data_IF_149083720035
#
_entry.id   IF_149083720035
#
_cell.length_a   1.000
_cell.length_b   1.000
_cell.length_c   1.000
_cell.angle_alpha   90.00
_cell.angle_beta   90.00
_cell.angle_gamma   90.00
#
_symmetry.space_group_name_H-M   'P 1'
#
loop_
_entity.id
_entity.type
_entity.pdbx_description
1 polymer ?
#
# COMPACT_ATOMS: atom_id res chain seq x y z
N UNK A 1 33.95 7.71 -30.00
CA UNK A 1 33.13 7.07 -29.10
C UNK A 1 32.47 7.97 -28.41
N UNK A 2 31.10 8.74 -28.52
CA UNK A 2 31.01 9.66 -27.43
C UNK A 2 30.19 8.88 -26.60
N UNK A 3 29.83 8.70 -25.41
CA UNK A 3 29.32 8.22 -24.84
C UNK A 3 28.16 9.08 -24.58
N UNK A 4 26.86 8.86 -25.28
CA UNK A 4 25.45 9.30 -25.13
C UNK A 4 25.20 9.06 -23.69
N UNK A 5 25.26 9.93 -22.58
CA UNK A 5 24.34 9.94 -21.36
C UNK A 5 22.95 10.22 -22.05
N UNK A 6 22.31 9.27 -22.02
CA UNK A 6 20.71 9.34 -22.74
C UNK A 6 20.43 10.16 -21.34
N UNK A 7 19.74 11.01 -22.34
CA UNK A 7 18.90 11.92 -20.96
C UNK A 7 17.30 11.25 -20.33
N UNK A 8 17.75 10.42 -19.68
CA UNK A 8 16.58 9.45 -18.61
C UNK A 8 15.73 10.12 -18.09
N UNK A 9 14.07 10.64 -18.18
CA UNK A 9 13.62 11.13 -17.68
C UNK A 9 13.01 10.84 -16.11
N UNK A 10 13.18 11.14 -14.74
CA UNK A 10 13.19 10.71 -13.82
C UNK A 10 12.54 9.50 -13.26
N UNK A 11 11.24 9.38 -14.31
CA UNK A 11 10.62 8.16 -13.73
C UNK A 11 10.62 7.29 -15.02
N UNK A 12 11.67 7.20 -15.96
CA UNK A 12 11.69 6.05 -16.90
C UNK A 12 12.37 4.97 -16.23
N UNK A 13 12.95 4.98 -15.39
CA UNK A 13 13.25 3.84 -14.86
C UNK A 13 12.26 3.06 -13.60
N UNK A 14 11.47 3.87 -13.46
CA UNK A 14 9.64 3.28 -12.40
C UNK A 14 8.71 2.87 -13.66
N UNK A 15 8.98 3.08 -14.94
CA UNK A 15 7.89 2.82 -15.07
C UNK A 15 8.88 1.82 -15.98
N UNK A 16 9.96 1.03 -16.08
CA UNK A 16 10.60 0.37 -17.09
C UNK A 16 10.19 -1.11 -15.92
N UNK A 17 10.41 -0.49 -14.52
CA UNK A 17 10.53 -1.64 -13.51
C UNK A 17 8.55 -2.17 -13.31
N UNK A 18 7.57 -1.10 -13.51
CA UNK A 18 6.47 -1.69 -13.53
C UNK A 18 6.05 -2.81 -14.82
N UNK A 19 6.34 -2.09 -15.77
CA UNK A 19 6.14 -3.19 -16.96
C UNK A 19 7.02 -4.05 -16.50
N UNK A 20 8.16 -4.83 -16.31
CA UNK A 20 8.72 -6.07 -16.08
C UNK A 20 8.18 -6.49 -15.48
N UNK A 21 8.18 -7.90 -16.23
CA UNK A 21 8.01 -9.21 -16.03
C UNK A 21 8.00 -9.68 -14.68
N UNK A 22 6.94 -10.12 -13.97
CA UNK A 22 7.57 -11.13 -12.87
C UNK A 22 7.06 -12.75 -13.12
N UNK A 23 7.81 -13.57 -12.64
CA UNK A 23 7.64 -14.79 -12.60
C UNK A 23 7.27 -15.28 -11.14
N UNK A 24 5.76 -15.43 -11.21
CA UNK A 24 5.06 -16.43 -10.45
C UNK A 24 5.30 -17.83 -11.01
N UNK A 25 5.38 -18.81 -9.52
CA UNK A 25 5.14 -20.19 -10.55
C UNK A 25 4.01 -21.32 -9.92
N UNK A 26 2.72 -21.00 -10.81
CA UNK A 26 1.70 -21.68 -10.78
C UNK A 26 1.45 -23.04 -10.36
N UNK A 27 3.09 -23.64 -10.55
CA UNK A 27 2.76 -25.29 -10.37
C UNK A 27 2.63 -25.40 -9.00
N UNK A 28 2.80 -24.48 -8.41
CA UNK A 28 3.25 -24.10 -6.79
C UNK A 28 1.63 -24.36 -6.26
N UNK A 29 1.11 -23.08 -6.94
CA UNK A 29 -0.35 -23.18 -6.41
C UNK A 29 -1.27 -23.86 -6.81
N UNK A 30 -1.13 -24.76 -8.04
CA UNK A 30 -2.05 -25.89 -8.59
C UNK A 30 -1.48 -27.17 -7.51
N UNK A 31 -0.38 -27.35 -6.48
CA UNK A 31 0.19 -28.21 -5.77
C UNK A 31 -0.86 -28.09 -4.56
N UNK A 32 -1.08 -26.85 -4.19
CA UNK A 32 -2.28 -26.40 -3.12
C UNK A 32 -3.51 -27.14 -3.45
N UNK A 33 -4.04 -27.11 -4.65
CA UNK A 33 -5.49 -27.43 -4.74
C UNK A 33 -5.52 -28.74 -4.73
N UNK A 34 -4.43 -29.86 -5.41
CA UNK A 34 -3.79 -30.86 -5.24
C UNK A 34 -4.25 -31.53 -4.25
N UNK A 35 -3.82 -30.83 -3.12
CA UNK A 35 -3.78 -31.53 -1.52
C UNK A 35 -4.90 -31.16 -1.24
N UNK A 36 -5.32 -29.92 -1.53
CA UNK A 36 -6.65 -29.96 -0.72
C UNK A 36 -8.02 -30.91 -1.15
N UNK A 37 -7.62 -31.60 -2.71
CA UNK A 37 -8.48 -32.29 -2.72
C UNK A 37 -8.07 -33.73 -2.40
N UNK A 38 -6.81 -33.98 -2.54
CA UNK A 38 -6.71 -35.63 -1.74
C UNK A 38 -7.15 -35.75 -0.06
N UNK A 39 -7.30 -34.03 0.69
CA UNK A 39 -8.05 -33.90 1.68
C UNK A 39 -9.78 -34.22 1.77
N UNK A 40 -10.15 -34.43 0.27
CA UNK A 40 -11.32 -33.80 0.50
C UNK A 40 -12.44 -32.49 0.66
N UNK A 41 -11.29 -31.56 0.79
CA UNK A 41 -11.91 -30.59 1.31
C UNK A 41 -11.41 -29.18 -0.14
N UNK A 42 -11.65 -30.10 -0.88
CA UNK A 42 -11.48 -28.50 -1.85
C UNK A 42 -12.14 -27.22 -2.02
N UNK A 43 -13.58 -27.68 -1.74
CA UNK A 43 -14.75 -26.68 -1.09
C UNK A 43 -14.70 -25.80 0.23
N UNK A 44 -14.03 -26.75 1.22
CA UNK A 44 -14.03 -26.54 2.49
C UNK A 44 -13.35 -25.00 3.23
N UNK A 45 -12.09 -24.91 2.38
CA UNK A 45 -11.20 -23.70 2.62
C UNK A 45 -11.42 -22.10 1.79
N UNK A 46 -12.25 -22.33 1.00
CA UNK A 46 -13.07 -21.41 -0.17
C UNK A 46 -11.60 -20.57 0.00
N UNK A 47 -12.00 -19.15 0.28
CA UNK A 47 -11.06 -18.14 0.11
C UNK A 47 -9.73 -17.90 0.81
N UNK A 48 -9.66 -18.97 1.92
CA UNK A 48 -8.45 -19.56 2.51
C UNK A 48 -7.17 -20.39 1.64
N UNK A 49 -7.71 -21.17 1.17
CA UNK A 49 -7.47 -22.30 0.21
C UNK A 49 -7.08 -21.55 -1.41
N UNK A 50 -7.59 -20.29 -1.85
CA UNK A 50 -7.08 -19.67 -2.67
C UNK A 50 -5.55 -18.60 -1.95
N UNK A 51 -6.06 -17.63 -0.93
CA UNK A 51 -4.78 -17.28 -0.10
C UNK A 51 -3.67 -18.03 -0.02
N UNK A 52 -3.47 -19.47 0.21
CA UNK A 52 -2.58 -20.42 0.42
C UNK A 52 -1.87 -20.72 -0.96
N UNK A 53 -2.48 -20.74 -1.75
CA UNK A 53 -2.58 -21.06 -2.99
C UNK A 53 -1.49 -19.41 -3.75
N UNK A 54 -2.55 -18.29 -3.79
CA UNK A 54 -1.12 -17.43 -3.89
C UNK A 54 -0.15 -17.30 -3.37
N UNK A 55 -0.16 -17.53 -2.20
CA UNK A 55 1.26 -16.98 -1.33
C UNK A 55 2.52 -18.47 -1.89
N UNK A 56 1.56 -19.82 -2.18
CA UNK A 56 2.75 -20.70 -2.99
C UNK A 56 3.30 -20.18 -4.30
N UNK A 57 2.65 -19.54 -5.00
CA UNK A 57 2.87 -18.85 -6.24
C UNK A 57 3.97 -18.09 -6.27
N UNK A 58 3.39 -16.82 -5.60
CA UNK A 58 4.47 -15.53 -5.62
C UNK A 58 5.56 -16.07 -5.06
N UNK A 59 5.42 -17.20 -4.02
CA UNK A 59 6.93 -17.40 -2.93
C UNK A 59 7.34 -18.54 -4.07
N UNK A 60 6.89 -19.03 -4.67
CA UNK A 60 7.29 -20.07 -5.60
C UNK A 60 8.20 -20.89 -4.96
N UNK A 61 6.98 -21.44 -3.80
CA UNK A 61 7.46 -22.21 -3.05
C UNK A 61 6.46 -22.93 -2.65
N UNK A 62 6.33 -24.87 -1.92
CA UNK A 62 5.71 -25.99 -1.46
C UNK A 62 6.12 -26.16 -1.05
N UNK A 63 5.38 -26.29 0.40
CA UNK A 63 4.68 -25.51 0.91
C UNK A 63 4.60 -24.23 1.29
N UNK A 64 3.51 -23.49 1.42
CA UNK A 64 3.48 -22.32 1.16
C UNK A 64 3.59 -21.72 2.66
N UNK A 65 4.56 -20.65 3.31
CA UNK A 65 4.96 -20.37 4.80
C UNK A 65 5.51 -18.82 4.88
N UNK A 66 4.81 -18.90 6.09
CA UNK A 66 5.09 -17.31 6.58
C UNK A 66 6.31 -16.89 7.54
N UNK A 67 7.59 -17.14 7.86
CA UNK A 67 8.60 -17.45 8.92
C UNK A 67 9.02 -15.59 9.27
N UNK A 68 9.24 -14.97 8.37
CA UNK A 68 9.46 -13.63 8.11
C UNK A 68 8.54 -12.66 7.41
N UNK A 69 7.64 -12.12 8.25
CA UNK A 69 6.75 -11.10 7.73
C UNK A 69 7.29 -9.77 8.10
N UNK A 70 7.10 -9.21 7.50
CA UNK A 70 7.53 -7.44 7.44
C UNK A 70 6.53 -6.51 7.66
N UNK A 71 6.28 -5.99 8.64
CA UNK A 71 5.56 -4.65 8.43
C UNK A 71 5.86 -3.38 8.71
N UNK A 72 5.61 -2.85 7.28
CA UNK A 72 6.42 -1.81 6.75
C UNK A 72 5.38 -0.51 7.10
N UNK A 73 5.77 0.28 8.15
CA UNK A 73 4.71 1.59 8.30
C UNK A 73 6.00 3.31 7.85
N UNK A 74 5.28 3.28 6.73
CA UNK A 74 6.00 4.40 6.11
C UNK A 74 5.54 5.42 6.66
N UNK A 75 6.07 6.56 6.88
CA UNK A 75 5.47 7.90 7.55
C UNK A 75 6.05 9.05 6.87
N UNK A 76 5.08 9.54 6.81
CA UNK A 76 5.28 11.33 5.73
C UNK A 76 4.54 12.37 6.79
N UNK A 77 5.23 13.23 6.27
CA UNK A 77 4.68 15.02 6.52
C UNK A 77 3.93 15.35 5.97
N UNK A 78 3.13 16.14 5.28
CA UNK A 78 2.65 17.15 4.21
C UNK A 78 2.29 18.58 4.82
N UNK A 79 2.60 19.25 4.12
CA UNK A 79 2.28 20.81 3.88
C UNK A 79 1.20 21.13 4.05
N UNK A 80 0.27 20.11 3.13
CA UNK A 80 -1.41 20.25 3.36
C UNK A 80 -2.14 20.23 5.04
N UNK A 81 -1.11 19.69 5.98
CA UNK A 81 -1.22 19.79 7.14
C UNK A 81 -1.69 20.76 7.49
N UNK A 82 -1.27 21.66 7.22
CA UNK A 82 -1.55 23.55 7.78
C UNK A 82 -2.30 23.54 7.35
N UNK A 83 -3.38 23.26 6.64
CA UNK A 83 -4.47 23.41 6.21
C UNK A 83 -5.80 22.46 7.30
N UNK A 84 -5.49 22.06 8.20
CA UNK A 84 -6.63 21.38 9.00
C UNK A 84 -6.79 20.43 8.78
N UNK A 85 -6.61 20.02 8.07
CA UNK A 85 -7.63 18.33 7.01
C UNK A 85 -7.62 16.98 7.20
N UNK A 86 -6.76 17.47 8.69
CA UNK A 86 -6.72 15.97 9.27
C UNK A 86 -6.93 16.15 10.98
N UNK A 87 -7.24 15.07 11.93
CA UNK A 87 -7.74 14.98 12.70
C UNK A 87 -6.40 14.37 13.08
N UNK A 88 -5.46 13.79 12.55
CA UNK A 88 -4.31 14.10 13.87
C UNK A 88 -3.43 15.08 13.17
N UNK A 89 -2.40 15.37 14.33
CA UNK A 89 -1.38 16.10 14.05
C UNK A 89 0.22 15.74 13.70
N UNK A 90 1.05 16.23 13.30
CA UNK A 90 2.23 16.01 12.99
C UNK A 90 2.85 15.16 14.49
N UNK A 91 2.91 15.67 15.47
CA UNK A 91 3.03 15.30 16.53
C UNK A 91 2.58 14.77 17.15
N UNK A 92 0.92 14.05 17.05
CA UNK A 92 0.55 12.88 17.50
C UNK A 92 0.99 12.00 16.05
N UNK A 93 1.70 12.06 15.01
CA UNK A 93 2.23 10.87 14.21
C UNK A 93 3.35 10.70 14.83
N UNK A 94 4.44 11.54 15.08
CA UNK A 94 5.98 11.18 16.19
C UNK A 94 5.30 10.50 17.13
N UNK A 95 4.40 10.78 17.77
CA UNK A 95 4.34 10.19 19.33
C UNK A 95 4.16 8.43 18.81
N UNK A 96 2.99 8.65 17.94
CA UNK A 96 2.72 7.32 17.72
C UNK A 96 3.99 6.30 17.17
N UNK A 97 4.74 7.36 16.29
CA UNK A 97 6.12 5.93 15.27
C UNK A 97 6.90 6.12 16.83
N UNK A 98 7.27 6.90 17.60
CA UNK A 98 8.41 6.77 19.00
C UNK A 98 7.54 5.58 19.90
N UNK A 99 5.90 5.38 19.99
CA UNK A 99 5.52 4.36 20.40
C UNK A 99 5.63 2.57 19.49
N UNK A 100 5.56 2.76 18.72
CA UNK A 100 5.80 1.50 17.81
C UNK A 100 6.96 1.29 18.28
N UNK A 101 8.14 2.39 17.99
CA UNK A 101 9.58 1.66 18.32
C UNK A 101 10.14 0.56 19.57
N UNK A 102 9.26 1.36 20.36
CA UNK A 102 9.28 0.83 21.69
C UNK A 102 8.10 -0.01 22.13
N UNK A 103 7.31 -0.80 21.23
CA UNK A 103 7.00 -2.07 21.37
C UNK A 103 5.60 -1.33 22.35
N UNK A 104 5.47 -0.04 22.54
CA UNK A 104 3.97 0.28 23.31
C UNK A 104 2.79 1.09 22.79
N UNK A 105 2.87 0.46 21.51
CA UNK A 105 1.75 1.13 20.37
C UNK A 105 0.87 -0.27 20.74
N UNK A 106 -0.51 -0.56 20.03
CA UNK A 106 -1.19 -1.41 20.27
C UNK A 106 -1.08 -2.45 19.16
N UNK A 107 -0.68 -1.88 17.90
CA UNK A 107 -0.62 -2.60 16.73
C UNK A 107 0.91 -3.65 16.93
N UNK A 108 1.80 -2.86 18.24
CA UNK A 108 3.23 -3.86 18.55
C UNK A 108 2.90 -5.26 19.05
N UNK A 109 1.76 -5.05 19.90
CA UNK A 109 1.35 -6.18 20.89
C UNK A 109 0.56 -7.13 19.93
N UNK A 110 -0.10 -6.61 18.44
CA UNK A 110 -1.33 -7.36 17.15
C UNK A 110 0.10 -7.94 16.46
N UNK A 111 1.07 -7.19 16.07
CA UNK A 111 2.23 -7.41 15.37
C UNK A 111 2.75 -8.63 15.80
N UNK A 112 3.19 -8.79 17.38
CA UNK A 112 3.80 -9.67 18.32
C UNK A 112 3.16 -11.29 17.92
N UNK A 113 1.89 -10.90 17.85
CA UNK A 113 0.99 -12.53 17.77
C UNK A 113 0.41 -12.68 16.53
N UNK A 114 0.90 -11.71 15.38
CA UNK A 114 1.14 -12.13 14.11
C UNK A 114 2.33 -12.66 13.83
N UNK A 115 3.24 -12.61 14.65
CA UNK A 115 4.54 -12.88 13.83
C UNK A 115 5.05 -12.16 13.21
N UNK A 116 4.94 -10.94 12.84
CA UNK A 116 5.31 -9.99 12.31
C UNK A 116 6.54 -8.93 12.78
N UNK A 117 7.14 -8.42 12.30
CA UNK A 117 8.79 -7.33 12.26
C UNK A 117 7.62 -6.03 12.21
N UNK A 118 7.62 -5.18 13.12
CA UNK A 118 7.15 -3.78 13.01
C UNK A 118 8.86 -2.84 12.47
N UNK A 119 8.63 -2.42 11.10
CA UNK A 119 9.45 -1.52 10.48
C UNK A 119 9.50 -0.23 10.45
N UNK A 120 9.29 0.81 11.10
CA UNK A 120 9.10 2.51 10.77
C UNK A 120 10.27 2.98 10.24
N UNK A 121 9.59 3.49 8.99
CA UNK A 121 10.24 3.79 7.60
C UNK A 121 9.98 5.70 7.26
N UNK A 122 10.95 6.20 8.51
CA UNK A 122 10.63 7.52 8.67
C UNK A 122 11.08 8.36 6.83
N UNK A 123 10.24 9.48 6.55
CA UNK A 123 10.63 10.27 5.62
C UNK A 123 10.27 11.48 5.15
N UNK A 124 11.21 12.00 6.00
CA UNK A 124 11.83 12.97 6.26
C UNK A 124 10.84 14.20 6.99
N UNK A 125 10.33 13.91 7.89
CA UNK A 125 9.21 14.22 8.91
C UNK A 125 9.09 16.02 9.15
N UNK A 126 10.59 16.05 9.52
CA UNK A 126 10.86 17.22 9.56
C UNK A 126 10.76 18.62 8.19
N UNK A 127 10.71 17.98 7.30
CA UNK A 127 10.73 18.58 5.97
C UNK A 127 9.39 18.22 5.34
N UNK A 128 8.19 18.78 5.76
CA UNK A 128 6.88 18.30 5.03
C UNK A 128 6.78 18.74 3.45
N UNK A 129 6.37 17.58 2.65
CA UNK A 129 5.94 17.84 1.31
C UNK A 129 5.40 19.24 1.04
N UNK A 130 5.61 19.74 -0.37
CA UNK A 130 5.42 20.95 -0.58
C UNK A 130 3.56 20.89 -0.02
N UNK A 131 2.67 22.03 -0.44
CA UNK A 131 1.58 22.30 0.17
C UNK A 131 0.77 22.01 -1.58
N UNK A 132 0.10 21.32 -1.79
CA UNK A 132 -0.44 20.55 -3.05
C UNK A 132 -1.76 21.81 -3.44
N UNK A 133 -2.02 22.15 -2.84
CA UNK A 133 -2.87 23.77 -3.33
C UNK A 133 -2.23 24.75 -3.78
N UNK A 134 -0.89 24.98 -3.76
CA UNK A 134 -0.01 26.02 -3.80
C UNK A 134 0.99 25.84 -4.83
N UNK A 135 1.59 24.30 -4.44
CA UNK A 135 2.45 24.15 -5.12
C UNK A 135 3.02 22.47 -5.55
N UNK A 136 3.80 21.43 -6.48
CA UNK A 136 3.89 20.09 -6.65
C UNK A 136 4.40 19.51 -5.11
N UNK A 137 3.74 18.24 -4.20
CA UNK A 137 4.07 17.91 -2.94
C UNK A 137 5.73 17.93 -3.13
N UNK A 138 5.96 17.12 -4.66
CA UNK A 138 7.40 16.76 -4.08
C UNK A 138 8.12 16.88 -5.92
N UNK A 139 9.31 17.21 -5.97
CA UNK A 139 9.53 17.53 -7.86
C UNK A 139 9.55 15.62 -8.14
N UNK A 140 9.78 15.48 -9.51
CA UNK A 140 10.30 14.12 -9.95
C UNK A 140 11.56 13.20 -9.67
N UNK A 141 12.25 14.22 -9.08
CA UNK A 141 13.22 13.77 -8.54
C UNK A 141 13.32 12.90 -6.95
N UNK A 142 12.75 14.37 -6.38
CA UNK A 142 12.02 13.80 -4.97
C UNK A 142 11.40 12.73 -4.92
N UNK A 143 10.51 12.29 -5.86
CA UNK A 143 9.69 11.47 -5.78
C UNK A 143 10.30 9.84 -5.86
N UNK A 144 10.96 10.03 -7.04
CA UNK A 144 12.00 8.83 -7.57
C UNK A 144 13.17 8.58 -6.72
N UNK A 145 13.57 9.13 -6.15
CA UNK A 145 14.39 8.91 -4.77
C UNK A 145 13.19 8.26 -3.94
N UNK A 146 12.08 8.74 -3.46
CA UNK A 146 11.57 8.04 -2.27
C UNK A 146 10.52 6.93 -2.98
N UNK A 147 10.49 6.61 -4.10
CA UNK A 147 10.64 5.40 -4.65
C UNK A 147 11.12 4.06 -4.55
N UNK A 148 12.34 4.46 -4.86
CA UNK A 148 13.53 4.09 -4.77
C UNK A 148 13.73 3.20 -3.09
N UNK A 149 13.49 4.62 -1.68
CA UNK A 149 13.78 4.12 -0.82
C UNK A 149 12.94 3.34 -0.46
N UNK A 150 11.84 2.64 -1.03
CA UNK A 150 10.77 1.58 -0.51
C UNK A 150 11.06 0.43 -0.73
N UNK A 151 12.07 0.34 -1.64
CA UNK A 151 12.81 -1.06 -1.20
C UNK A 151 13.72 -1.76 -0.39
N UNK A 152 13.69 -0.50 0.32
CA UNK A 152 14.56 -0.84 1.94
C UNK A 152 13.09 -1.73 2.68
N UNK A 153 12.19 -1.75 2.32
CA UNK A 153 11.20 -2.53 3.29
C UNK A 153 11.40 -3.50 2.85
N UNK A 154 11.94 -4.42 1.72
CA UNK A 154 12.25 -5.57 2.23
C UNK A 154 13.89 -6.08 2.14
N UNK A 155 14.45 -5.38 2.93
CA UNK A 155 15.46 -5.73 4.00
C UNK A 155 15.60 -6.91 4.37
N UNK A 156 16.37 -8.06 4.55
CA UNK A 156 16.26 -8.91 5.21
C UNK A 156 15.25 -10.04 4.79
N UNK A 157 15.11 -9.78 3.49
CA UNK A 157 14.32 -10.98 2.53
C UNK A 157 13.32 -11.43 3.32
N UNK A 158 12.38 -10.34 3.57
CA UNK A 158 10.52 -11.24 4.30
C UNK A 158 9.95 -12.03 3.26
N UNK A 159 9.18 -13.19 3.56
CA UNK A 159 8.75 -14.02 2.31
C UNK A 159 7.08 -13.45 2.58
N UNK A 160 6.55 -12.19 3.12
CA UNK A 160 5.29 -11.83 2.96
C UNK A 160 5.62 -9.96 3.89
N UNK A 161 5.09 -8.87 2.98
CA UNK A 161 5.67 -7.49 3.50
C UNK A 161 3.89 -7.30 3.45
N UNK A 162 3.85 -6.90 4.83
CA UNK A 162 2.49 -5.58 5.14
C UNK A 162 3.20 -4.75 4.65
N UNK A 163 2.01 -3.50 4.45
CA UNK A 163 2.31 -2.02 4.48
C UNK A 163 1.00 -1.33 4.98
N UNK A 164 1.70 -0.64 5.83
CA UNK A 164 1.07 0.86 6.56
C UNK A 164 1.66 1.80 6.21
N UNK A 165 0.73 3.12 6.94
CA UNK A 165 0.98 4.19 6.53
C UNK A 165 0.82 5.46 7.69
N UNK A 166 1.42 6.43 8.01
CA UNK A 166 1.34 7.41 8.99
C UNK A 166 1.32 8.85 8.71
N UNK A 167 0.89 9.57 8.86
CA UNK A 167 0.99 10.95 8.36
C UNK A 167 -0.49 11.90 8.60
N UNK A 168 -0.47 13.32 9.18
CA UNK A 168 -1.63 13.96 8.61
C UNK A 168 -1.54 14.32 7.19
N UNK A 169 -3.00 14.37 7.07
CA UNK A 169 -3.10 14.98 5.54
C UNK A 169 -3.12 13.67 4.30
N UNK A 170 -2.29 12.27 5.08
CA UNK A 170 -2.66 11.52 3.78
C UNK A 170 -4.03 10.69 2.70
N UNK A 171 -4.78 11.17 3.82
CA UNK A 171 -6.19 10.87 3.25
C UNK A 171 -7.00 11.91 2.52
N UNK A 172 -6.48 12.97 2.58
CA UNK A 172 -6.48 13.97 1.68
C UNK A 172 -5.57 13.98 0.63
N UNK A 173 -4.62 13.89 0.65
CA UNK A 173 -3.92 13.65 -0.36
C UNK A 173 -3.86 12.41 -1.33
N UNK A 174 -4.13 11.00 -0.92
CA UNK A 174 -4.63 10.13 -1.68
C UNK A 174 -5.60 10.25 -2.13
N UNK A 175 -7.01 11.15 -1.82
CA UNK A 175 -8.15 11.39 -2.63
C UNK A 175 -7.51 12.26 -3.53
N UNK A 176 -6.55 13.40 -3.62
CA UNK A 176 -6.04 13.86 -5.16
C UNK A 176 -5.60 13.05 -5.84
N UNK A 177 -4.78 12.18 -5.22
CA UNK A 177 -4.23 11.38 -6.43
C UNK A 177 -5.20 10.12 -7.10
N UNK A 178 -6.10 9.77 -6.46
CA UNK A 178 -7.50 9.62 -6.72
C UNK A 178 -7.91 10.24 -7.77
N UNK A 179 -8.39 10.74 -7.41
CA UNK A 179 -9.18 12.35 -8.31
C UNK A 179 -8.52 12.74 -9.66
N UNK A 180 -7.27 12.41 -9.44
CA UNK A 180 -6.33 13.14 -10.92
C UNK A 180 -6.17 11.30 -11.68
N UNK A 181 -6.10 10.13 -11.33
CA UNK A 181 -5.99 9.02 -12.14
C UNK A 181 -7.55 8.25 -12.45
N UNK A 182 -8.38 8.84 -11.86
CA UNK A 182 -9.79 7.93 -11.74
C UNK A 182 -11.05 9.16 -12.25
N UNK A 183 -10.62 10.17 -12.11
CA UNK A 183 -11.62 11.43 -12.20
C UNK A 183 -12.84 11.32 -11.40
N UNK A 184 -14.33 11.46 -12.12
CA UNK A 184 -15.07 11.81 -10.95
C UNK A 184 -15.32 13.28 -10.06
N UNK A 185 -14.99 12.99 -9.03
CA UNK A 185 -15.24 14.50 -8.07
C UNK A 185 -14.50 14.39 -7.06
N UNK A 186 -14.09 15.52 -6.00
CA UNK A 186 -13.14 15.73 -5.08
C UNK A 186 -14.29 15.14 -3.90
N UNK A 187 -14.85 15.28 -3.80
CA UNK A 187 -16.44 14.36 -3.02
C UNK A 187 -16.23 13.41 -2.89
N UNK A 188 -16.53 12.59 -4.16
CA UNK A 188 -16.29 11.06 -3.66
C UNK A 188 -15.23 10.05 -3.37
N UNK A 189 -14.10 10.96 -3.62
CA UNK A 189 -12.59 10.52 -3.15
C UNK A 189 -12.17 10.81 -1.71
N UNK A 190 -13.11 11.67 -1.34
CA UNK A 190 -12.70 12.27 0.08
C UNK A 190 -14.04 11.33 0.83
N UNK A 191 -15.19 10.65 0.50
CA UNK A 191 -15.91 10.30 1.44
C UNK A 191 -15.19 9.01 2.61
N UNK A 192 -15.67 9.69 3.80
CA UNK A 192 -15.06 9.13 5.03
C UNK A 192 -15.65 8.10 5.52
N UNK A 193 -15.14 7.52 6.37
CA UNK A 193 -15.41 6.71 7.28
C UNK A 193 -16.47 7.32 8.07
N UNK A 194 -17.40 6.40 9.37
CA UNK A 194 -18.28 7.14 10.20
C UNK A 194 -17.52 7.92 11.07
N UNK A 195 -18.07 8.73 11.41
CA UNK A 195 -17.48 9.69 13.06
C UNK A 195 -16.38 11.06 11.91
N UNK A 196 -16.60 11.66 11.00
CA UNK A 196 -16.08 12.31 9.95
C UNK A 196 -16.71 13.64 10.22
N UNK A 197 -16.62 14.74 10.86
CA UNK A 197 -17.29 15.77 11.03
C UNK A 197 -17.33 16.48 9.44
N UNK A 198 -18.59 16.55 9.19
CA UNK A 198 -19.07 16.85 7.83
C UNK A 198 -18.26 18.32 7.30
N UNK A 199 -18.04 19.21 8.01
CA UNK A 199 -17.21 20.56 7.93
C UNK A 199 -16.28 20.29 7.42
N UNK A 200 -15.52 19.10 7.81
CA UNK A 200 -13.39 18.95 7.83
C UNK A 200 -14.09 17.99 6.37
N UNK A 201 -15.03 17.18 6.23
CA UNK A 201 -14.74 16.39 4.64
C UNK A 201 -15.21 17.49 3.20
N UNK A 202 -16.34 18.62 3.65
CA UNK A 202 -16.10 19.70 2.68
C UNK A 202 -15.28 20.33 2.89
N UNK A 203 -14.66 20.22 3.44
CA UNK A 203 -13.21 21.27 3.42
C UNK A 203 -11.97 20.53 2.57
N UNK A 204 -11.77 19.17 2.96
CA UNK A 204 -11.16 18.33 2.25
C UNK A 204 -11.35 18.04 0.58
N UNK A 205 -12.42 18.12 0.30
CA UNK A 205 -13.06 18.24 -0.68
C UNK A 205 -13.15 19.75 -1.82
N UNK A 206 -13.45 20.31 -1.30
CA UNK A 206 -12.41 21.67 -1.62
C UNK A 206 -11.01 21.71 -2.17
N UNK A 207 -10.48 21.38 -0.73
CA UNK A 207 -8.88 21.74 -1.12
C UNK A 207 -8.30 20.68 -2.48
N UNK A 208 -9.26 19.20 -2.15
CA UNK A 208 -8.66 18.24 -3.29
C UNK A 208 -9.05 18.79 -4.69
N UNK A 209 -10.41 19.57 -4.55
CA UNK A 209 -10.67 20.13 -5.93
C UNK A 209 -9.60 21.28 -6.42
N UNK A 210 -9.41 22.27 -5.65
CA UNK A 210 -8.47 23.01 -5.70
C UNK A 210 -6.97 22.52 -6.39
N UNK A 211 -6.15 21.66 -5.68
CA UNK A 211 -5.61 20.77 -5.76
C UNK A 211 -5.36 20.57 -7.51
N UNK A 212 -6.27 19.35 -7.83
CA UNK A 212 -6.12 19.14 -8.75
C UNK A 212 -6.36 19.33 -10.09
N UNK A 213 -7.57 20.73 -10.18
CA UNK A 213 -7.44 21.66 -10.59
C UNK A 213 -5.96 22.66 -11.35
N UNK A 214 -5.72 22.89 -10.06
CA UNK A 214 -3.81 23.67 -10.09
C UNK A 214 -3.05 22.76 -11.07
N UNK A 215 -3.14 21.86 -10.82
CA UNK A 215 -1.96 19.89 -11.07
C UNK A 215 -2.65 19.81 -12.69
N UNK A 216 -3.84 19.73 -12.94
CA UNK A 216 -4.39 18.66 -14.06
C UNK A 216 -3.08 18.86 -15.48
N UNK A 217 -3.05 20.12 -15.68
CA UNK A 217 -2.15 20.53 -16.71
C UNK A 217 -0.95 20.09 -17.46
N UNK A 218 -0.21 19.51 -15.86
CA UNK A 218 0.83 19.15 -15.71
C UNK A 218 0.94 17.66 -15.15
N UNK A 219 -0.18 17.53 -15.25
CA UNK A 219 0.15 15.07 -15.03
C UNK A 219 -0.05 15.09 -15.95
N UNK A 220 0.72 14.17 -16.65
CA UNK A 220 0.96 13.54 -18.22
C UNK A 220 0.12 11.99 -17.94
N UNK A 221 1.04 11.58 -16.63
CA UNK A 221 0.94 10.45 -16.26
C UNK A 221 0.55 9.70 -14.92
N UNK A 222 0.39 8.71 -14.44
CA UNK A 222 0.56 8.30 -13.08
C UNK A 222 1.71 8.86 -11.86
N UNK A 223 2.46 8.78 -12.27
CA UNK A 223 3.67 9.16 -11.40
C UNK A 223 4.04 10.91 -11.57
N UNK A 224 3.50 11.35 -12.34
CA UNK A 224 3.22 12.51 -11.95
C UNK A 224 1.92 13.30 -10.86
N UNK A 225 1.02 12.08 -11.29
CA UNK A 225 -0.10 12.43 -10.26
C UNK A 225 0.16 12.07 -8.80
N UNK A 226 0.88 11.39 -8.54
CA UNK A 226 1.75 10.94 -7.45
C UNK A 226 2.57 12.49 -6.91
N UNK A 227 3.74 12.27 -7.85
CA UNK A 227 5.00 13.65 -7.49
C UNK A 227 3.63 14.80 -7.12
N UNK A 228 2.78 15.44 -7.94
CA UNK A 228 2.26 16.33 -7.31
C UNK A 228 1.43 16.30 -6.60
N UNK A 229 0.43 15.29 -6.32
CA UNK A 229 -0.63 15.18 -5.38
C UNK A 229 -0.61 14.50 -4.32
N UNK A 230 0.69 13.40 -4.06
CA UNK A 230 0.80 12.69 -3.32
C UNK A 230 1.69 12.78 -2.12
N UNK A 231 2.46 12.26 -1.85
CA UNK A 231 3.06 12.03 -0.64
C UNK A 231 4.82 10.91 -0.72
N UNK A 232 5.05 11.23 0.21
CA UNK A 232 6.39 10.73 0.59
C UNK A 232 6.17 8.95 0.70
N UNK A 233 5.42 9.12 1.44
CA UNK A 233 4.68 7.47 1.83
C UNK A 233 3.79 6.74 1.24
N UNK A 234 3.09 7.66 0.51
CA UNK A 234 2.73 6.91 -0.94
C UNK A 234 3.32 6.57 -1.84
N UNK A 235 4.56 7.26 -2.14
CA UNK A 235 5.33 7.13 -3.59
C UNK A 235 6.54 5.94 -2.99
N UNK A 236 6.70 6.14 -1.53
CA UNK A 236 7.92 4.54 -1.11
C UNK A 236 6.83 3.71 -0.76
N UNK A 237 5.98 3.38 -0.60
CA UNK A 237 4.45 2.11 -0.90
C UNK A 237 4.57 2.15 -2.71
N UNK A 238 4.64 3.07 -3.72
CA UNK A 238 4.40 2.26 -4.89
C UNK A 238 5.80 1.26 -4.96
N UNK A 239 7.44 2.01 -4.30
CA UNK A 239 8.78 1.20 -4.43
C UNK A 239 8.38 0.14 -3.81
N UNK A 240 7.98 -0.03 -2.44
CA UNK A 240 7.85 -1.61 -2.08
C UNK A 240 7.27 -2.32 -2.78
N UNK A 241 6.14 -1.92 -3.56
CA UNK A 241 4.92 -3.06 -4.26
C UNK A 241 5.42 -3.27 -5.51
N UNK A 242 6.36 -2.17 -6.33
CA UNK A 242 7.43 -2.82 -7.39
C UNK A 242 8.41 -3.66 -6.63
N UNK A 243 9.42 -3.32 -5.88
CA UNK A 243 10.38 -4.50 -5.12
C UNK A 243 9.65 -5.90 -5.33
N UNK A 244 8.88 -5.52 -4.15
CA UNK A 244 8.13 -7.06 -3.91
C UNK A 244 7.81 -8.00 -4.65
N UNK A 245 7.04 -7.28 -5.93
CA UNK A 245 6.90 -7.67 -7.53
C UNK A 245 8.26 -8.59 -7.86
N UNK A 246 9.19 -8.17 -8.61
CA UNK A 246 10.31 -8.26 -9.07
C UNK A 246 11.05 -9.57 -8.06
N UNK A 247 11.10 -9.07 -6.46
CA UNK A 247 11.76 -10.44 -5.73
C UNK A 247 10.94 -11.58 -5.53
N UNK A 248 9.25 -11.32 -6.06
CA UNK A 248 8.26 -12.84 -5.31
C UNK A 248 7.85 -12.76 -4.24
N UNK A 249 7.98 -11.65 -3.57
CA UNK A 249 7.70 -11.77 -2.07
C UNK A 249 5.90 -10.94 -1.78
N UNK A 250 5.25 -11.57 -1.45
CA UNK A 250 3.04 -11.13 -1.58
C UNK A 250 3.25 -10.11 -0.92
N UNK A 251 2.43 -9.03 -1.20
CA UNK A 251 1.95 -7.93 -0.74
C UNK A 251 0.67 -7.78 0.05
N UNK A 252 0.70 -7.15 1.12
CA UNK A 252 -0.69 -6.76 1.95
C UNK A 252 -0.80 -5.42 1.83
N UNK A 253 -1.94 -4.63 1.37
CA UNK A 253 -1.56 -3.52 1.69
C UNK A 253 -3.17 -3.03 3.00
N UNK A 254 -3.11 -1.77 3.31
CA UNK A 254 -3.62 -1.72 4.11
C UNK A 254 -4.77 -0.23 4.25
N UNK A 255 -5.73 -0.48 4.06
CA UNK A 255 -6.62 0.59 4.00
C UNK A 255 -6.23 1.82 2.47
N UNK A 256 -6.79 2.28 2.77
CA UNK A 256 -7.47 3.50 1.37
C UNK A 256 -5.97 3.93 0.88
N UNK A 257 -5.46 4.60 1.63
CA UNK A 257 -4.08 5.35 0.97
C UNK A 257 -2.94 4.10 0.57
N UNK A 258 -2.74 3.04 0.57
CA UNK A 258 -2.38 2.04 0.69
C UNK A 258 -2.64 1.66 -1.03
N UNK A 259 -4.17 1.30 -1.08
CA UNK A 259 -4.54 0.75 -2.06
C UNK A 259 -4.98 1.77 -3.52
N UNK A 260 -4.38 3.24 -3.31
CA UNK A 260 -3.98 4.45 -4.02
C UNK A 260 -2.63 4.33 -4.39
N UNK A 261 -1.71 4.11 -3.23
CA UNK A 261 -0.61 3.87 -3.98
C UNK A 261 -0.56 2.69 -5.52
N UNK A 262 -1.22 1.56 -4.44
CA UNK A 262 -1.36 0.33 -5.68
C UNK A 262 -1.68 0.95 -7.22
N UNK A 263 -2.52 2.02 -7.16
CA UNK A 263 -3.65 2.07 -7.82
C UNK A 263 -2.73 2.91 -8.76
N UNK A 264 -1.31 3.74 -8.63
CA UNK A 264 -0.59 4.09 -9.10
C UNK A 264 0.13 3.55 -10.26
N UNK A 265 0.43 2.56 -9.11
CA UNK A 265 1.09 0.78 -10.32
C UNK A 265 0.37 0.59 -11.21
N UNK A 266 -0.93 0.07 -10.93
CA UNK A 266 -2.55 -0.46 -12.18
C UNK A 266 -2.13 0.33 -13.28
N UNK A 267 -2.32 1.68 -12.87
CA UNK A 267 -2.58 2.55 -14.08
C UNK A 267 -1.05 2.69 -14.88
N UNK A 268 -0.52 2.34 -14.47
CA UNK A 268 1.12 2.04 -15.22
C UNK A 268 1.01 0.77 -16.13
N UNK A 269 0.74 -0.12 -15.23
CA UNK A 269 0.23 -1.71 -15.81
C UNK A 269 -0.68 -2.05 -14.67
N UNK A 270 -1.80 -2.78 -15.68
CA UNK A 270 -2.81 -3.35 -14.63
C UNK A 270 -2.75 -4.75 -14.31
N UNK A 271 -1.74 -5.44 -14.98
CA UNK A 271 -0.88 -6.57 -14.46
C UNK A 271 0.38 -6.73 -13.56
N UNK A 272 0.45 -5.40 -13.08
CA UNK A 272 2.34 -5.52 -11.79
C UNK A 272 1.11 -5.65 -10.53
N UNK A 273 0.40 -6.11 -10.31
CA UNK A 273 -0.30 -6.08 -8.50
C UNK A 273 -1.23 -7.45 -8.39
N UNK A 274 -0.53 -8.99 -8.97
CA UNK A 274 -1.09 -9.90 -9.09
C UNK A 274 -0.43 -10.81 -7.55
N UNK A 275 0.50 -10.26 -7.35
CA UNK A 275 1.19 -10.14 -6.07
C UNK A 275 0.63 -9.77 -5.17
N UNK A 276 -0.33 -9.00 -5.35
CA UNK A 276 -1.09 -7.79 -4.11
C UNK A 276 -2.24 -8.51 -4.00
N UNK A 277 -2.65 -8.16 -2.60
CA UNK A 277 -4.00 -8.36 -1.85
C UNK A 277 -4.44 -7.13 -0.99
N UNK A 278 -5.64 -7.05 -0.54
CA UNK A 278 -6.04 -6.16 -0.10
C UNK A 278 -6.65 -6.83 1.59
N UNK A 279 -5.91 -6.14 2.41
CA UNK A 279 -6.09 -6.93 3.82
C UNK A 279 -7.66 -6.77 4.22
N UNK A 280 -8.21 -5.78 4.30
CA UNK A 280 -9.50 -5.38 4.90
C UNK A 280 -10.25 -4.07 4.07
N UNK A 281 -11.74 -4.81 3.95
CA UNK A 281 -12.43 -3.12 3.32
C UNK A 281 -12.54 -2.36 4.88
N UNK A 282 -11.97 -0.91 4.57
CA UNK A 282 -12.67 0.35 5.44
C UNK A 282 -14.18 0.56 5.37
N UNK A 283 -14.52 0.93 6.24
CA UNK A 283 -16.08 1.72 6.37
C UNK A 283 -16.33 2.99 5.23
N UNK A 284 -14.59 3.30 4.59
CA UNK A 284 -14.74 3.88 4.15
C UNK A 284 -14.71 4.21 2.63
N UNK A 285 -16.09 4.83 2.17
CA UNK A 285 -16.64 4.16 0.83
C UNK A 285 -15.96 4.55 -0.25
N UNK A 286 -14.74 5.69 0.00
CA UNK A 286 -13.63 5.98 -1.23
C UNK A 286 -12.72 5.02 -1.18
N UNK A 287 -12.70 3.85 -0.29
CA UNK A 287 -11.83 2.86 -0.49
C UNK A 287 -12.20 1.66 -1.12
N UNK A 288 -13.21 1.33 -0.89
CA UNK A 288 -14.30 0.46 -1.56
C UNK A 288 -13.81 0.71 -2.90
N UNK A 289 -14.73 2.04 -3.62
CA UNK A 289 -14.17 2.02 -5.01
C UNK A 289 -12.62 2.61 -5.19
N UNK A 290 -11.89 2.40 -4.67
CA UNK A 290 -10.66 2.31 -5.38
C UNK A 290 -9.93 0.93 -5.04
N UNK A 291 -10.69 -0.14 -4.16
CA UNK A 291 -10.82 -1.39 -4.42
C UNK A 291 -11.49 -2.27 -5.56
N UNK A 292 -12.23 -1.78 -6.12
CA UNK A 292 -12.89 -1.48 -7.34
C UNK A 292 -11.78 -1.57 -8.94
N UNK A 293 -11.48 -0.15 -8.76
CA UNK A 293 -10.44 0.68 -9.68
C UNK A 293 -9.39 -0.47 -10.50
N UNK A 294 -8.57 -1.27 -8.65
CA UNK A 294 -7.48 -1.66 -9.57
C UNK A 294 -7.90 -3.38 -9.17
N UNK A 295 -9.27 -3.85 -9.27
CA UNK A 295 -9.32 -5.27 -9.47
C UNK A 295 -9.22 -6.11 -7.94
N UNK A 296 -9.60 -5.42 -6.87
CA UNK A 296 -9.26 -6.32 -5.64
C UNK A 296 -10.49 -6.27 -4.55
N UNK A 297 -10.30 -7.54 -4.09
CA UNK A 297 -11.45 -7.60 -3.00
C UNK A 297 -10.84 -7.81 -1.91
N UNK A 298 -10.66 -7.52 -0.40
CA UNK A 298 -10.55 -7.34 0.30
C UNK A 298 -10.65 -8.13 0.63
N UNK A 299 -9.75 -9.09 2.00
CA UNK A 299 -9.66 -10.47 2.40
C UNK A 299 -10.76 -10.60 3.57
N UNK A 300 -10.81 -9.61 4.11
CA UNK A 300 -11.49 -9.85 5.82
C UNK A 300 -12.43 -8.05 6.09
N UNK A 301 -13.56 -8.67 6.33
CA UNK A 301 -14.56 -6.83 6.73
C UNK A 301 -14.43 -7.56 8.17
N UNK A 302 -13.53 -6.56 8.87
CA UNK A 302 -13.76 -6.20 10.00
C UNK A 302 -14.01 -4.76 10.82
N UNK A 303 -14.76 -4.19 9.73
CA UNK A 303 -15.04 -2.70 10.30
C UNK A 303 -13.81 -1.39 10.62
N UNK A 304 -12.99 -1.83 10.24
CA UNK A 304 -11.66 -0.93 10.47
C UNK A 304 -11.85 0.11 9.68
N UNK A 305 -11.15 1.58 10.33
CA UNK A 305 -11.48 2.63 9.52
C UNK A 305 -10.14 3.26 9.34
N UNK A 306 -9.07 2.52 9.54
CA UNK A 306 -7.30 3.12 9.44
C UNK A 306 -7.12 1.98 8.81
N UNK A 307 -5.94 2.69 7.55
CA UNK A 307 -4.71 2.45 7.02
C UNK A 307 -3.65 2.33 7.92
N UNK A 308 -3.39 2.10 8.97
CA UNK A 308 -1.95 2.42 9.63
C UNK A 308 -1.67 1.21 10.11
N UNK A 309 -1.29 -0.01 8.89
CA UNK A 309 -0.74 -0.88 10.04
C UNK A 309 -1.77 -2.22 10.35
N UNK A 310 -2.87 -1.70 11.01
CA UNK A 310 -3.67 -2.67 11.66
C UNK A 310 -4.45 -4.00 10.89
N UNK A 311 -5.00 -3.62 9.80
CA UNK A 311 -5.10 -4.31 8.68
C UNK A 311 -4.52 -5.09 8.21
N UNK A 312 -3.72 -4.83 7.53
CA UNK A 312 -2.72 -5.80 7.06
C UNK A 312 -1.78 -6.53 7.97
N UNK A 313 -1.30 -6.27 9.52
CA UNK A 313 -1.07 -7.05 10.06
C UNK A 313 -2.02 -8.46 10.50
N UNK A 314 -3.09 -7.92 10.71
CA UNK A 314 -4.16 -8.82 11.30
C UNK A 314 -4.03 -9.78 10.04
N UNK A 315 -4.43 -9.54 8.96
CA UNK A 315 -3.92 -10.18 7.85
C UNK A 315 -3.04 -11.29 7.41
N UNK A 316 -1.91 -10.74 7.89
CA UNK A 316 -0.46 -11.84 8.08
C UNK A 316 -0.91 -13.12 8.94
N UNK A 317 -1.84 -12.72 10.08
CA UNK A 317 -2.33 -14.08 11.13
C UNK A 317 -2.93 -15.07 10.63
N UNK A 318 -4.23 -14.19 9.39
CA UNK A 318 -4.98 -15.13 8.75
C UNK A 318 -4.06 -16.15 7.60
N UNK A 319 -3.33 -14.98 6.82
CA UNK A 319 -2.06 -15.99 5.61
C UNK A 319 -1.70 -16.80 6.30
N UNK A 320 -1.19 -17.03 7.61
CA UNK A 320 -0.36 -18.16 8.24
C UNK A 320 -1.44 -19.52 8.74
N UNK A 321 -2.65 -19.17 8.73
CA UNK A 321 -3.56 -19.72 9.17
C UNK A 321 -3.98 -20.39 7.81
N UNK A 322 -4.20 -19.90 6.77
CA UNK A 322 -4.25 -20.34 5.98
C UNK A 322 -2.86 -21.38 4.95
N UNK A 323 -1.85 -20.88 5.17
CA UNK A 323 -0.87 -21.87 4.90
C UNK A 323 -0.52 -23.17 5.73
N UNK A 324 -0.76 -23.10 7.18
CA UNK A 324 -1.04 -24.00 8.32
C UNK A 324 -0.93 -25.88 8.00
N UNK A 325 -2.36 -26.46 6.99
CA UNK A 325 -2.18 -27.04 6.73
C UNK A 325 -1.52 -28.02 5.85
N UNK A 326 -0.56 -27.64 5.32
CA UNK A 326 0.59 -27.17 4.25
C UNK A 326 1.21 -27.73 4.91
N UNK A 327 1.71 -27.24 5.98
CA UNK A 327 2.99 -27.31 6.86
C UNK A 327 2.74 -28.51 8.12
N UNK A 328 1.90 -28.73 8.23
CA UNK A 328 1.32 -30.13 8.93
C UNK A 328 2.18 -31.28 8.18
N UNK A 329 3.04 -32.05 8.81
CA UNK A 329 3.14 -33.49 8.88
C UNK A 329 1.89 -34.69 8.98
N UNK A 330 1.36 -34.75 7.95
CA UNK A 330 0.27 -35.30 8.22
C UNK A 330 0.42 -36.54 9.47
N UNK A 331 -0.46 -36.85 9.98
CA UNK A 331 -0.39 -37.65 11.18
C UNK A 331 -0.46 -39.51 11.29
#
# INVERSE_FOLDING_TARGET
MTNQVENSEPFDDIRALALQDATPDASKADRVFEELGKMGRETDFGRMGEAAAWMANWQRRYPPRIEKATLAIFAGAHGLSQEAVSLATDDRTRAHLEALREGRAPLSAIATQAGAEIRVMELALDVPTGNITKEPAMTQKDCTATIAYGFESLAGEPDLLAIGVSGAGIGTAAAAVAYALYGGSAEYWVRPGPGTPEDLTRKRAALVDEAVKLHRQHISDPLEALARLGGRELAACVGAILAARLQGVPVVLDGFATTIAAGVVHAINPNALDHVIAAHATRRPAHEAALERIGKRALMDLEYQTGGGLGSTTAVGLLRTACAPFIAKPA
#
